data_IF_418607957233
#
_entry.id   IF_418607957233
#
_cell.length_a   1.000
_cell.length_b   1.000
_cell.length_c   1.000
_cell.angle_alpha   90.00
_cell.angle_beta   90.00
_cell.angle_gamma   90.00
#
_symmetry.space_group_name_H-M   'P 1'
#
loop_
_entity.id
_entity.type
_entity.pdbx_description
1 polymer ?
#
# COMPACT_ATOMS: atom_id res chain seq x y z
N UNK A 1 13.90 7.82 -13.23
CA UNK A 1 13.13 6.69 -12.95
C UNK A 1 11.95 7.02 -11.56
N UNK A 2 10.59 6.98 -12.24
CA UNK A 2 9.95 6.97 -11.20
C UNK A 2 9.67 6.19 -9.72
N UNK A 3 9.82 6.71 -8.72
CA UNK A 3 9.70 5.85 -7.45
C UNK A 3 8.25 6.19 -6.95
N UNK A 4 8.18 4.72 -7.24
CA UNK A 4 6.47 4.34 -6.36
C UNK A 4 6.56 4.60 -4.82
N UNK A 5 5.96 4.77 -3.52
CA UNK A 5 6.04 4.64 -2.49
C UNK A 5 4.71 4.35 -2.08
N UNK A 6 5.10 2.85 -2.25
CA UNK A 6 3.40 1.75 -1.86
C UNK A 6 3.51 2.18 0.15
N UNK A 7 2.30 2.37 0.32
CA UNK A 7 2.00 2.37 1.78
C UNK A 7 1.06 1.20 1.99
N UNK A 8 1.90 -0.09 2.30
CA UNK A 8 0.66 -1.05 3.14
C UNK A 8 0.75 -1.09 3.79
N UNK A 9 -0.09 -0.27 5.30
CA UNK A 9 -0.28 0.07 6.29
C UNK A 9 -0.93 -0.88 7.08
N UNK A 10 -1.73 -1.86 6.42
CA UNK A 10 -2.69 -2.68 6.91
C UNK A 10 -2.52 -3.65 6.24
N UNK A 11 -1.33 -4.19 5.23
CA UNK A 11 -0.99 -5.47 4.63
C UNK A 11 -2.24 -6.41 4.22
N UNK A 12 -3.39 -5.42 3.53
CA UNK A 12 -4.70 -6.39 3.14
C UNK A 12 -4.69 -6.91 2.36
N UNK A 13 -3.55 -6.33 1.27
CA UNK A 13 -4.17 -6.98 -0.21
C UNK A 13 -3.09 -8.65 -0.62
N UNK A 14 -2.78 -9.10 0.62
CA UNK A 14 -2.30 -10.22 -0.05
C UNK A 14 -0.54 -9.99 -0.05
N UNK A 15 -0.17 -9.23 1.11
CA UNK A 15 1.25 -9.22 1.49
C UNK A 15 2.40 -8.45 0.74
N UNK A 16 1.96 -7.38 -0.21
CA UNK A 16 2.43 -6.49 -1.36
C UNK A 16 2.32 -7.34 -2.81
N UNK A 17 1.07 -7.66 -3.02
CA UNK A 17 0.79 -8.20 -4.64
C UNK A 17 0.35 -7.03 -5.32
N UNK A 18 -0.10 -5.77 -4.75
CA UNK A 18 0.09 -4.59 -5.80
C UNK A 18 1.13 -3.87 -6.00
N UNK A 19 2.14 -3.69 -5.10
CA UNK A 19 3.54 -3.66 -5.00
C UNK A 19 4.29 -4.51 -6.07
N UNK A 20 4.02 -6.10 -5.80
CA UNK A 20 4.78 -6.54 -7.08
C UNK A 20 4.45 -6.17 -8.37
N UNK A 21 2.79 -6.20 -8.47
CA UNK A 21 2.27 -5.82 -9.73
C UNK A 21 3.23 -4.26 -10.62
N UNK A 22 2.73 -3.24 -9.46
CA UNK A 22 4.04 -2.48 -9.53
C UNK A 22 5.40 -2.22 -10.37
N UNK A 23 5.80 -2.63 -9.55
CA UNK A 23 7.29 -3.62 -10.22
C UNK A 23 7.39 -4.05 -11.31
N UNK A 24 6.44 -5.27 -11.15
CA UNK A 24 6.45 -5.81 -12.80
C UNK A 24 5.99 -4.81 -13.92
N UNK A 25 5.76 -3.56 -13.85
CA UNK A 25 5.35 -2.28 -14.64
C UNK A 25 6.80 -1.33 -15.27
N UNK A 26 7.28 -1.54 -14.36
CA UNK A 26 8.94 -1.36 -14.25
C UNK A 26 9.10 -0.49 -13.21
N UNK A 27 7.98 0.05 -11.74
CA UNK A 27 8.29 1.16 -11.07
C UNK A 27 9.08 0.89 -10.17
N UNK A 28 9.57 1.47 -9.42
CA UNK A 28 10.78 1.26 -8.61
C UNK A 28 9.78 1.45 -7.05
N UNK A 29 9.49 0.36 -6.20
CA UNK A 29 8.68 0.47 -5.55
C UNK A 29 9.10 0.15 -4.07
N UNK A 30 8.86 1.54 -2.92
CA UNK A 30 8.97 1.29 -1.43
C UNK A 30 7.85 0.62 -0.77
N UNK A 31 8.07 -0.43 0.15
CA UNK A 31 6.95 -0.75 1.02
C UNK A 31 6.82 0.04 2.32
N UNK A 32 6.24 0.13 3.07
CA UNK A 32 6.29 0.59 4.75
C UNK A 32 5.66 -0.14 4.94
N UNK A 33 6.16 -1.43 5.97
CA UNK A 33 5.33 -1.86 6.71
C UNK A 33 5.99 -1.79 8.17
N UNK A 34 4.59 -1.16 9.48
CA UNK A 34 5.14 -0.92 10.75
C UNK A 34 4.85 -2.66 11.52
N UNK A 35 4.42 -3.08 10.94
CA UNK A 35 4.36 -5.09 11.57
C UNK A 35 5.71 -5.89 11.49
N UNK A 36 6.86 -5.80 12.57
CA UNK A 36 8.08 -7.02 11.74
C UNK A 36 7.90 -7.67 11.46
N UNK A 37 6.75 -8.76 12.23
CA UNK A 37 6.55 -10.47 11.37
C UNK A 37 6.14 -10.02 9.76
N UNK A 38 5.36 -9.04 9.32
CA UNK A 38 4.98 -9.27 8.28
C UNK A 38 6.19 -8.25 7.27
N UNK A 39 6.97 -7.81 7.82
CA UNK A 39 7.75 -7.16 7.05
C UNK A 39 9.00 -7.75 6.60
N UNK A 40 9.22 -8.72 8.24
CA UNK A 40 10.22 -10.33 7.62
C UNK A 40 9.72 -10.81 7.02
N UNK A 41 8.50 -11.21 6.35
CA UNK A 41 7.86 -12.13 5.72
C UNK A 41 7.99 -11.49 4.17
N UNK A 42 7.59 -10.10 3.99
CA UNK A 42 8.12 -9.82 2.70
C UNK A 42 9.24 -9.38 2.22
N UNK A 43 10.47 -9.41 3.38
CA UNK A 43 11.67 -9.12 2.87
C UNK A 43 12.58 -10.70 2.66
N UNK A 44 11.57 -11.82 3.23
CA UNK A 44 12.42 -13.06 3.01
C UNK A 44 11.58 -13.19 1.64
N UNK A 45 10.16 -13.24 1.14
CA UNK A 45 9.87 -13.43 -0.33
C UNK A 45 10.50 -12.53 -1.42
N UNK A 46 10.98 -11.25 -1.44
CA UNK A 46 11.82 -10.50 -1.71
C UNK A 46 13.40 -11.09 -1.96
N UNK A 47 13.56 -11.40 -0.67
CA UNK A 47 14.83 -12.42 -1.04
C UNK A 47 15.01 -13.16 -1.85
N UNK A 48 13.99 -14.37 -1.62
CA UNK A 48 13.43 -15.96 -2.52
C UNK A 48 13.55 -15.31 -4.30
N UNK A 49 12.76 -13.92 -4.56
CA UNK A 49 12.33 -13.98 -5.75
C UNK A 49 13.47 -13.24 -6.26
N UNK A 50 14.71 -12.96 -5.93
CA UNK A 50 15.43 -12.09 -6.25
C UNK A 50 16.46 -13.54 -6.61
N UNK A 51 16.50 -14.69 -6.60
CA UNK A 51 17.20 -15.66 -6.95
C UNK A 51 16.65 -16.71 -7.88
N UNK A 52 15.16 -16.33 -8.16
CA UNK A 52 14.40 -16.83 -9.67
C UNK A 52 14.89 -16.14 -10.80
N UNK A 53 15.22 -16.97 -11.88
CA UNK A 53 15.51 -16.03 -13.02
C UNK A 53 14.27 -14.92 -13.62
N UNK A 54 13.06 -15.61 -13.18
CA UNK A 54 12.05 -15.24 -14.08
C UNK A 54 11.39 -13.74 -13.13
N UNK A 55 11.56 -13.68 -12.17
CA UNK A 55 11.14 -12.68 -10.99
C UNK A 55 12.50 -11.85 -10.56
N UNK A 56 13.55 -12.34 -10.67
CA UNK A 56 14.66 -11.58 -10.20
C UNK A 56 14.86 -9.57 -10.87
N UNK A 57 14.50 -9.18 -12.23
CA UNK A 57 14.24 -7.93 -12.06
C UNK A 57 13.12 -7.10 -11.23
N UNK A 58 11.94 -8.14 -11.02
CA UNK A 58 10.62 -7.35 -10.56
C UNK A 58 11.50 -6.91 -8.86
N UNK A 59 11.80 -8.12 -8.69
CA UNK A 59 12.18 -7.67 -7.18
C UNK A 59 13.37 -7.04 -6.68
N UNK A 60 14.14 -6.89 -7.68
CA UNK A 60 15.43 -5.50 -7.51
C UNK A 60 14.57 -4.45 -7.67
N UNK A 61 13.30 -3.92 -8.19
CA UNK A 61 12.86 -2.79 -7.80
C UNK A 61 11.57 -2.37 -6.71
N UNK A 62 11.68 -3.70 -5.64
CA UNK A 62 11.38 -3.52 -4.38
C UNK A 62 11.95 -3.71 -3.40
N UNK A 63 12.00 -2.97 -2.41
CA UNK A 63 12.32 -2.36 -1.04
C UNK A 63 10.56 -2.36 -0.14
N UNK A 64 11.64 -2.89 0.82
CA UNK A 64 10.79 -3.21 2.32
C UNK A 64 11.37 -2.24 3.47
N UNK A 65 10.59 -1.19 3.96
CA UNK A 65 10.91 -0.38 5.42
C UNK A 65 10.12 -0.64 6.31
N UNK A 66 10.72 -1.30 7.53
CA UNK A 66 10.03 -1.36 8.06
C UNK A 66 9.60 -0.55 9.12
N UNK A 67 8.45 0.24 9.56
CA UNK A 67 8.08 1.50 10.31
C UNK A 67 6.78 1.93 10.02
N UNK A 68 6.38 3.41 10.80
CA UNK A 68 5.31 3.28 10.47
C UNK A 68 5.52 4.51 9.57
N UNK A 69 4.96 4.25 8.60
CA UNK A 69 4.27 5.30 7.51
C UNK A 69 4.13 6.95 7.80
N UNK A 70 3.38 7.03 8.74
CA UNK A 70 3.13 8.24 8.82
C UNK A 70 4.60 8.99 8.99
N UNK A 71 5.51 8.21 9.68
CA UNK A 71 7.12 8.85 10.55
C UNK A 71 7.37 8.83 9.16
N UNK A 72 7.33 7.61 8.32
CA UNK A 72 8.73 7.24 7.26
C UNK A 72 8.28 8.87 6.09
N UNK A 73 6.91 8.36 5.69
CA UNK A 73 6.51 9.62 4.67
C UNK A 73 7.23 11.28 5.14
N UNK A 74 7.31 11.62 6.73
CA UNK A 74 7.06 12.63 6.81
C UNK A 74 9.10 13.11 7.06
N UNK A 75 9.92 11.78 6.85
CA UNK A 75 10.78 12.02 6.70
C UNK A 75 11.67 11.59 5.32
N UNK A 76 11.00 11.63 4.54
CA UNK A 76 11.41 11.61 3.02
C UNK A 76 11.56 13.15 2.30
N UNK A 77 13.34 12.91 1.88
CA UNK A 77 13.79 13.77 1.59
C UNK A 77 13.92 14.18 0.14
N UNK A 78 13.54 12.61 -0.32
CA UNK A 78 13.69 12.38 -1.58
C UNK A 78 12.03 12.68 -2.49
N UNK A 79 12.20 13.51 -3.40
CA UNK A 79 10.62 13.36 -4.51
C UNK A 79 9.88 12.46 -4.81
N UNK A 80 8.91 11.92 -4.25
CA UNK A 80 7.94 10.78 -4.57
C UNK A 80 7.24 11.26 -5.52
N UNK A 81 7.05 10.08 -6.72
CA UNK A 81 6.08 10.82 -7.97
C UNK A 81 4.67 10.14 -7.26
N UNK A 82 4.63 8.95 -6.90
CA UNK A 82 3.39 8.66 -6.60
C UNK A 82 3.08 8.17 -5.02
N UNK A 83 2.49 8.20 -4.09
CA UNK A 83 1.81 7.78 -2.89
C UNK A 83 0.92 6.47 -2.86
N UNK A 84 1.01 5.52 -3.15
CA UNK A 84 0.18 4.41 -2.94
C UNK A 84 -0.53 4.05 -1.63
N UNK A 85 -2.14 4.32 -0.98
CA UNK A 85 -2.65 4.59 0.03
C UNK A 85 -3.37 3.13 -0.04
N UNK A 86 -3.43 1.88 0.75
CA UNK A 86 -4.66 0.57 1.16
C UNK A 86 -4.81 0.32 2.53
N UNK A 87 -5.38 1.11 2.97
CA UNK A 87 -5.47 1.67 4.44
C UNK A 87 -6.89 0.16 4.46
N UNK A 88 -6.78 -0.56 5.60
CA UNK A 88 -7.54 -1.62 5.67
C UNK A 88 -8.65 -1.08 6.08
N UNK A 89 -10.01 -1.59 5.76
CA UNK A 89 -11.24 -1.22 6.64
C UNK A 89 -11.98 -2.09 7.42
N UNK A 90 -12.27 -1.85 8.61
CA UNK A 90 -12.95 -3.23 8.77
C UNK A 90 -13.82 -4.02 8.27
N UNK A 91 -13.61 -5.32 7.61
CA UNK A 91 -14.71 -6.28 7.11
C UNK A 91 -16.15 -6.09 7.65
N UNK A 92 -16.66 -5.17 6.66
CA UNK A 92 -18.08 -5.80 7.02
C UNK A 92 -18.54 -7.15 7.49
N UNK A 93 -19.16 -8.03 8.53
CA UNK A 93 -19.29 -9.27 8.76
C UNK A 93 -20.29 -9.57 7.70
N UNK A 94 -19.97 -9.98 6.55
CA UNK A 94 -20.96 -10.44 5.69
C UNK A 94 -20.36 -11.43 4.55
N UNK A 95 -19.34 -12.22 4.41
CA UNK A 95 -19.45 -12.98 3.57
C UNK A 95 -18.82 -14.26 4.64
N UNK A 96 -18.84 -15.59 4.46
CA UNK A 96 -18.61 -16.81 5.15
C UNK A 96 -17.15 -17.22 4.54
N UNK A 97 -16.34 -16.86 3.67
CA UNK A 97 -15.13 -16.83 3.09
C UNK A 97 -14.16 -15.54 3.06
N UNK A 98 -13.88 -15.45 3.83
CA UNK A 98 -12.56 -14.29 4.09
C UNK A 98 -11.65 -15.25 3.88
N UNK A 99 -10.84 -15.09 2.99
CA UNK A 99 -9.09 -15.85 2.87
C UNK A 99 -8.78 -15.88 4.36
N UNK A 100 -8.43 -17.24 4.71
CA UNK A 100 -7.51 -17.79 5.86
C UNK A 100 -6.63 -16.54 5.67
N UNK A 101 -5.54 -16.24 4.69
CA UNK A 101 -4.85 -15.25 4.64
C UNK A 101 -5.25 -14.21 5.09
N UNK A 102 -6.28 -13.62 4.83
CA UNK A 102 -6.45 -12.25 5.29
C UNK A 102 -6.91 -11.98 6.64
N UNK A 103 -7.67 -13.26 6.79
CA UNK A 103 -8.05 -13.45 8.76
C UNK A 103 -6.79 -13.10 9.64
N UNK A 104 -5.82 -14.38 9.03
CA UNK A 104 -4.33 -13.71 9.75
C UNK A 104 -3.98 -12.59 9.77
N UNK A 105 -3.85 -11.95 8.39
CA UNK A 105 -3.16 -10.43 8.56
C UNK A 105 -4.35 -9.92 9.53
N UNK A 106 -5.28 -10.14 9.15
CA UNK A 106 -6.12 -8.85 10.10
C UNK A 106 -5.97 -9.00 11.97
N UNK A 107 -5.83 -10.06 12.19
CA UNK A 107 -5.43 -10.31 13.30
C UNK A 107 -3.73 -9.88 13.65
N UNK A 108 -3.03 -9.59 13.32
CA UNK A 108 -1.71 -9.28 13.29
C UNK A 108 -1.50 -7.70 12.57
N UNK A 109 -2.74 -6.76 12.18
CA UNK A 109 -3.09 -5.52 11.94
C UNK A 109 -4.09 -5.17 12.17
N UNK A 110 -4.39 -4.23 13.50
CA UNK A 110 -5.27 -3.21 13.32
C UNK A 110 -6.02 -2.46 12.42
N UNK A 111 -7.27 -2.12 12.36
CA UNK A 111 -7.09 -1.07 11.52
C UNK A 111 -6.89 0.11 11.38
N UNK A 112 -6.82 0.79 10.38
CA UNK A 112 -5.98 2.09 10.63
C UNK A 112 -7.31 3.21 10.82
N UNK A 113 -7.22 3.32 12.31
CA UNK A 113 -8.12 4.51 13.02
C UNK A 113 -7.73 5.86 12.58
N UNK A 114 -6.54 6.54 11.95
CA UNK A 114 -6.48 7.72 11.73
C UNK A 114 -6.38 7.80 10.07
N UNK A 115 -7.06 7.91 9.41
CA UNK A 115 -7.03 8.02 8.16
C UNK A 115 -6.59 9.27 7.84
N UNK A 116 -7.20 10.58 8.24
CA UNK A 116 -6.63 12.06 8.51
C UNK A 116 -5.13 12.04 8.50
N UNK A 117 -4.67 11.80 9.65
CA UNK A 117 -2.99 11.58 9.31
C UNK A 117 -2.47 11.00 8.71
N UNK A 118 -2.55 9.75 7.83
CA UNK A 118 -2.24 9.08 6.96
C UNK A 118 -2.35 9.54 5.71
N UNK A 119 -3.50 10.69 5.56
CA UNK A 119 -3.58 11.31 4.16
C UNK A 119 -2.87 12.81 4.53
N UNK A 120 -2.52 13.11 5.40
CA UNK A 120 -1.97 14.22 5.52
C UNK A 120 -0.48 14.29 5.59
N UNK A 121 0.21 12.79 5.71
CA UNK A 121 1.47 12.64 6.15
C UNK A 121 1.84 12.18 4.29
N UNK A 122 0.72 11.98 3.70
CA UNK A 122 0.51 11.70 2.38
C UNK A 122 1.26 13.20 1.52
N UNK A 123 0.13 13.95 1.67
CA UNK A 123 0.59 15.17 1.27
C UNK A 123 1.87 15.89 1.04
N UNK A 124 1.98 15.42 2.63
CA UNK A 124 3.47 16.82 3.13
C UNK A 124 4.45 15.84 2.68
N UNK A 125 4.26 14.49 2.15
CA UNK A 125 5.66 14.15 1.40
C UNK A 125 5.72 14.99 -0.29
N UNK A 126 4.56 15.46 -0.28
CA UNK A 126 4.59 16.14 -1.78
C UNK A 126 4.81 14.94 -2.91
N UNK A 127 3.98 14.89 -3.05
CA UNK A 127 4.00 13.41 -4.55
C UNK A 127 3.10 14.05 -5.66
N UNK A 128 3.66 13.69 -7.24
CA UNK A 128 2.63 14.11 -8.01
C UNK A 128 1.33 13.79 -7.93
N UNK A 129 1.15 12.37 -7.18
CA UNK A 129 -0.08 11.81 -6.82
C UNK A 129 -0.13 11.29 -5.99
N UNK A 130 -1.31 10.80 -5.23
CA UNK A 130 -1.84 10.18 -4.47
C UNK A 130 -3.03 8.98 -4.57
N UNK A 131 -2.96 8.14 -4.93
CA UNK A 131 -3.90 7.12 -5.09
C UNK A 131 -4.27 6.13 -4.06
N UNK A 132 -5.66 6.19 -3.84
CA UNK A 132 -5.84 5.36 -2.57
C UNK A 132 -7.06 4.26 -3.01
N UNK A 133 -6.50 2.88 -2.46
CA UNK A 133 -7.76 2.22 -2.79
C UNK A 133 -8.95 1.69 -1.98
N UNK A 134 -9.91 1.92 -2.70
CA UNK A 134 -11.37 1.48 -1.60
C UNK A 134 -12.26 0.51 -2.31
N UNK A 135 -13.32 0.18 -1.51
CA UNK A 135 -14.33 -0.75 -1.49
C UNK A 135 -15.21 0.23 -2.63
N UNK A 136 -15.82 -0.35 -3.14
CA UNK A 136 -16.71 0.72 -4.17
C UNK A 136 -17.45 1.56 -3.73
N UNK A 137 -18.05 1.32 -2.54
CA UNK A 137 -19.27 1.97 -1.60
C UNK A 137 -19.26 2.72 0.04
N UNK A 138 -17.72 2.82 0.07
CA UNK A 138 -16.99 3.07 0.98
C UNK A 138 -17.21 4.75 0.70
N UNK A 139 -16.94 5.64 1.67
CA UNK A 139 -16.70 6.76 1.56
C UNK A 139 -15.15 7.25 1.41
N UNK A 140 -14.68 8.21 1.17
CA UNK A 140 -13.37 8.71 0.33
C UNK A 140 -12.49 9.05 1.93
N UNK A 141 -11.12 8.48 1.89
CA UNK A 141 -10.26 8.37 2.37
C UNK A 141 -10.18 10.14 3.39
N UNK A 142 -10.47 10.05 4.52
CA UNK A 142 -10.44 11.46 5.52
C UNK A 142 -11.43 12.27 4.73
N UNK A 143 -12.55 12.19 4.26
CA UNK A 143 -13.29 12.88 3.73
C UNK A 143 -13.16 13.77 2.50
N UNK A 144 -12.05 13.43 1.77
CA UNK A 144 -11.37 14.05 0.49
C UNK A 144 -11.93 13.99 -0.67
N UNK A 145 -12.36 14.67 -1.08
CA UNK A 145 -13.05 14.34 -2.50
C UNK A 145 -11.72 14.23 -3.89
N UNK A 146 -11.82 12.91 -4.69
CA UNK A 146 -10.50 12.47 -5.62
C UNK A 146 -10.72 13.50 -6.78
N UNK A 147 -9.58 13.85 -7.52
CA UNK A 147 -9.44 14.53 -8.73
C UNK A 147 -10.15 13.87 -10.00
N UNK A 148 -10.26 12.52 -9.51
CA UNK A 148 -10.99 11.47 -10.69
C UNK A 148 -10.98 10.15 -9.83
N UNK A 149 -11.61 9.64 -10.02
CA UNK A 149 -11.78 7.91 -9.69
C UNK A 149 -11.85 6.96 -10.95
N UNK A 150 -10.97 5.37 -10.34
CA UNK A 150 -11.25 4.79 -11.42
C UNK A 150 -11.85 3.37 -10.68
N UNK A 151 -12.67 2.95 -11.30
CA UNK A 151 -13.55 2.23 -11.14
C UNK A 151 -13.70 0.44 -11.45
N UNK A 152 -13.23 -0.78 -10.51
CA UNK A 152 -13.79 -1.40 -10.90
C UNK A 152 -15.04 -2.43 -10.56
N UNK A 153 -14.92 -3.82 -10.65
CA UNK A 153 -15.91 -4.29 -10.09
C UNK A 153 -16.11 -4.27 -8.90
N UNK A 154 -15.35 -4.42 -7.80
CA UNK A 154 -15.11 -4.39 -6.21
C UNK A 154 -14.79 -3.81 -5.63
N UNK A 155 -13.20 -2.81 -6.33
CA UNK A 155 -13.24 -1.73 -5.65
C UNK A 155 -12.93 -0.81 -6.74
N UNK A 156 -12.15 0.63 -6.18
CA UNK A 156 -12.07 1.54 -6.87
C UNK A 156 -10.80 2.83 -6.34
N UNK A 157 -10.11 3.44 -7.36
CA UNK A 157 -8.86 3.92 -6.92
C UNK A 157 -9.43 5.26 -7.15
N UNK A 158 -9.62 6.10 -5.84
CA UNK A 158 -9.24 7.64 -5.95
C UNK A 158 -8.24 7.98 -5.85
N UNK A 159 -8.23 8.63 -6.78
CA UNK A 159 -6.81 9.63 -7.38
C UNK A 159 -6.83 10.90 -7.20
N UNK A 160 -5.73 11.74 -6.22
CA UNK A 160 -5.36 13.06 -6.15
C UNK A 160 -4.16 13.32 -6.74
N UNK A 161 -4.27 14.69 -7.71
CA UNK A 161 -3.24 15.30 -8.57
C UNK A 161 -2.86 16.32 -7.75
N UNK A 162 -2.18 16.56 -7.17
CA UNK A 162 -1.34 17.62 -6.30
C UNK A 162 -0.80 18.90 -7.03
#
# INVERSE_FOLDING_TARGET
GSEMCIRDSDATAGMGEDAFLLAAQGYEVTLYEQNPVIAALLKDAIRRAKKNIDLKDIASRMKVIEGNSVECMSKLLDSVDVIYLDPMFPARQKSSLINKKLQLIQKLEPPCSEETDLFDAAIKANPDKIIVKRPLKSECLAGREPSYTLKGKAIRYDCYVL
#
